data_IF_501606009322
#
_entry.id   IF_501606009322
#
_cell.length_a   1.000
_cell.length_b   1.000
_cell.length_c   1.000
_cell.angle_alpha   90.00
_cell.angle_beta   90.00
_cell.angle_gamma   90.00
#
_symmetry.space_group_name_H-M   'P 1'
#
loop_
_entity.id
_entity.type
_entity.pdbx_description
1 polymer ?
#
# COMPACT_ATOMS: atom_id res chain seq x y z
N UNK A 1 -6.09 12.32 13.13
CA UNK A 1 -6.34 13.21 12.28
C UNK A 1 -4.80 13.80 11.70
N UNK A 2 -3.73 14.36 12.56
CA UNK A 2 -2.38 14.65 12.12
C UNK A 2 -1.83 13.40 11.51
N UNK A 3 -2.09 12.23 12.07
CA UNK A 3 -1.29 11.22 12.11
C UNK A 3 -1.24 10.46 10.31
N UNK A 4 -2.19 10.10 10.18
CA UNK A 4 -2.82 9.57 8.86
C UNK A 4 -2.44 10.95 7.73
N UNK A 5 -2.77 12.03 8.17
CA UNK A 5 -1.99 12.89 7.37
C UNK A 5 -0.57 12.94 6.97
N UNK A 6 0.28 12.47 7.81
CA UNK A 6 1.79 12.14 7.73
C UNK A 6 1.91 11.09 6.87
N UNK A 7 1.42 9.81 7.44
CA UNK A 7 1.22 8.47 6.31
C UNK A 7 0.74 8.66 5.42
N UNK A 8 -0.23 9.33 4.91
CA UNK A 8 -0.43 9.67 3.34
C UNK A 8 0.57 10.45 2.67
N UNK A 9 1.00 11.54 3.06
CA UNK A 9 2.20 12.07 2.97
C UNK A 9 3.51 11.90 2.40
N UNK A 10 3.83 11.02 3.71
CA UNK A 10 4.90 9.68 3.63
C UNK A 10 4.72 8.74 2.27
N UNK A 11 3.67 7.91 2.18
CA UNK A 11 2.69 7.16 0.87
C UNK A 11 3.01 7.90 0.14
N UNK A 12 2.24 8.74 -0.01
CA UNK A 12 2.06 9.69 -1.54
C UNK A 12 3.16 10.10 -1.71
N UNK A 13 4.45 10.29 -1.09
CA UNK A 13 5.89 10.35 -1.87
C UNK A 13 6.71 9.48 -1.59
N UNK A 14 6.58 8.70 -1.10
CA UNK A 14 7.11 7.35 -1.40
C UNK A 14 6.72 6.32 -2.37
N UNK A 15 5.79 6.48 -2.43
CA UNK A 15 5.60 5.09 -4.04
C UNK A 15 5.62 5.87 -5.52
N UNK A 16 5.05 7.19 -5.64
CA UNK A 16 5.97 7.95 -6.62
C UNK A 16 7.82 8.02 -6.85
N UNK A 17 8.52 8.18 -6.13
CA UNK A 17 9.40 8.37 -6.02
C UNK A 17 10.49 7.19 -6.26
N UNK A 18 9.69 5.63 -5.59
CA UNK A 18 9.72 4.43 -5.81
C UNK A 18 9.84 4.37 -7.62
N UNK A 19 8.79 4.78 -7.88
CA UNK A 19 8.54 4.48 -9.57
C UNK A 19 9.00 5.45 -10.71
N UNK A 20 9.67 6.80 -9.99
CA UNK A 20 10.18 7.59 -11.13
C UNK A 20 11.86 7.15 -10.74
N UNK A 21 12.63 6.21 -10.11
CA UNK A 21 13.34 5.81 -9.96
C UNK A 21 13.28 4.25 -10.60
N UNK A 22 12.27 3.66 -10.99
CA UNK A 22 12.65 2.62 -11.76
C UNK A 22 11.59 3.02 -13.21
N UNK A 23 10.82 3.71 -13.85
CA UNK A 23 10.33 3.73 -14.97
C UNK A 23 10.36 5.09 -15.04
N UNK A 24 10.57 6.16 -14.24
CA UNK A 24 10.90 7.77 -14.97
C UNK A 24 9.72 8.62 -15.11
N UNK A 25 8.51 7.97 -15.02
CA UNK A 25 6.86 9.02 -14.96
C UNK A 25 6.24 8.23 -14.00
N UNK A 26 5.20 9.35 -13.24
CA UNK A 26 3.99 9.01 -12.23
C UNK A 26 3.33 9.97 -12.53
N UNK A 27 2.37 9.29 -11.92
CA UNK A 27 0.81 10.20 -12.09
C UNK A 27 0.42 10.04 -10.73
N UNK A 28 -0.41 11.19 -11.04
CA UNK A 28 -1.32 11.86 -9.76
C UNK A 28 -1.79 10.50 -8.99
N UNK A 29 -2.58 9.61 -9.32
CA UNK A 29 -3.25 8.53 -8.88
C UNK A 29 -2.09 8.06 -8.23
N UNK A 30 -1.24 7.48 -8.40
CA UNK A 30 -0.25 6.78 -7.75
C UNK A 30 0.42 7.45 -6.49
N UNK A 31 0.21 8.58 -6.56
CA UNK A 31 0.40 8.94 -5.50
C UNK A 31 -0.70 9.29 -4.19
N UNK A 32 -1.87 9.23 -4.80
CA UNK A 32 -3.12 8.95 -3.90
C UNK A 32 -3.33 7.40 -3.59
N UNK A 33 -3.21 6.49 -4.36
CA UNK A 33 -3.10 5.11 -4.45
C UNK A 33 -1.92 4.86 -2.87
N UNK A 34 -0.27 5.14 -3.34
CA UNK A 34 0.30 4.84 -2.20
C UNK A 34 0.21 5.50 -0.69
N UNK A 35 -0.16 6.83 -1.02
CA UNK A 35 -0.95 7.22 0.53
C UNK A 35 -2.01 6.38 0.81
N UNK A 36 -3.23 6.13 0.20
CA UNK A 36 -4.07 5.13 0.96
C UNK A 36 -3.58 4.32 1.48
N UNK A 37 -2.78 3.34 0.58
CA UNK A 37 -2.21 2.29 0.99
C UNK A 37 -1.89 1.85 2.67
N UNK A 38 -0.55 2.85 2.22
CA UNK A 38 -0.12 3.24 3.95
C UNK A 38 -1.13 3.47 4.83
N UNK A 39 -1.73 4.51 4.78
CA UNK A 39 -3.25 4.74 5.68
C UNK A 39 -4.09 3.36 5.75
N UNK A 40 -4.11 2.54 5.15
CA UNK A 40 -4.83 1.56 5.21
C UNK A 40 -4.38 0.50 6.02
N UNK A 41 -2.98 0.32 5.29
CA UNK A 41 -2.06 -0.70 6.11
C UNK A 41 -1.49 -0.71 7.76
N UNK A 42 -1.70 0.69 8.36
CA UNK A 42 -1.46 1.75 9.57
C UNK A 42 -2.92 1.05 10.37
N UNK A 43 -3.63 1.21 9.54
CA UNK A 43 -5.62 1.45 10.64
C UNK A 43 -5.81 -0.42 10.49
N UNK A 44 -5.39 -0.98 9.90
CA UNK A 44 -5.53 -2.38 9.85
C UNK A 44 -4.39 -3.67 10.03
N UNK A 45 -3.14 -3.32 9.54
CA UNK A 45 -2.44 -4.55 10.45
C UNK A 45 -1.98 -4.06 11.60
N UNK A 46 -1.54 -2.47 12.03
CA UNK A 46 -1.11 -1.87 12.81
C UNK A 46 -2.12 -2.14 14.26
N UNK A 47 -3.52 -1.98 13.76
CA UNK A 47 -4.34 -1.55 14.83
C UNK A 47 -5.46 -2.59 14.97
N UNK A 48 -6.17 -2.94 13.58
CA UNK A 48 -7.01 -4.23 13.95
C UNK A 48 -6.44 -5.55 14.65
N UNK A 49 -4.90 -5.75 13.43
CA UNK A 49 -4.10 -6.96 13.31
C UNK A 49 -3.34 -6.88 14.36
N UNK A 50 -3.03 -6.24 15.16
CA UNK A 50 -1.95 -5.71 16.02
C UNK A 50 -1.73 -7.43 16.67
N UNK A 51 -2.57 -8.00 17.54
CA UNK A 51 -2.68 -9.49 18.07
C UNK A 51 -2.66 -10.41 17.44
N UNK A 52 -2.36 -10.30 16.08
CA UNK A 52 -2.03 -11.82 14.92
C UNK A 52 -0.79 -11.75 14.29
N UNK A 53 -0.92 -13.19 13.90
CA UNK A 53 0.96 -13.31 13.60
C UNK A 53 1.16 -12.09 12.11
N UNK A 54 2.52 -12.23 12.03
CA UNK A 54 3.22 -11.03 11.26
C UNK A 54 2.81 -11.51 9.93
N UNK A 55 2.74 -13.35 9.62
CA UNK A 55 2.23 -13.66 8.43
C UNK A 55 0.68 -12.81 7.73
N UNK A 56 -0.32 -13.20 8.82
CA UNK A 56 -1.59 -12.67 8.60
C UNK A 56 -1.55 -11.29 8.18
N UNK A 57 -0.40 -10.25 8.92
CA UNK A 57 -0.60 -9.04 8.94
C UNK A 57 0.10 -8.95 7.63
N UNK A 58 1.08 -9.58 6.69
CA UNK A 58 1.56 -9.14 5.47
C UNK A 58 0.69 -9.35 4.69
N UNK A 59 -0.19 -10.87 4.39
CA UNK A 59 -1.02 -11.03 3.63
C UNK A 59 -2.28 -9.93 3.83
N UNK A 60 -2.90 -9.47 4.86
CA UNK A 60 -3.23 -8.11 4.58
C UNK A 60 -3.27 -6.90 4.05
N UNK A 61 -2.05 -6.70 4.16
CA UNK A 61 -1.03 -5.63 3.54
C UNK A 61 -0.91 -6.17 1.94
N UNK A 62 -0.63 -6.91 1.78
CA UNK A 62 -0.96 -7.07 0.23
C UNK A 62 -1.86 -7.11 -0.53
N UNK A 63 -3.16 -7.77 0.30
CA UNK A 63 -4.03 -7.58 -0.38
C UNK A 63 -5.10 -6.29 -0.31
N UNK A 64 -5.02 -5.43 0.58
CA UNK A 64 -4.98 -4.39 0.25
C UNK A 64 -4.12 -3.13 -0.38
N UNK A 65 -3.09 -3.92 -0.61
CA UNK A 65 -2.34 -2.73 -1.74
C UNK A 65 -2.86 -3.57 -3.63
N UNK A 66 -2.89 -4.67 -3.71
CA UNK A 66 -3.05 -5.03 -4.51
C UNK A 66 -4.83 -5.01 -5.16
N UNK A 67 -5.94 -4.45 -3.94
CA UNK A 67 -6.99 -4.15 -3.89
C UNK A 67 -7.00 -2.78 -4.27
N UNK A 68 -6.49 -1.81 -3.91
CA UNK A 68 -6.23 -0.49 -4.14
C UNK A 68 -5.76 -0.38 -5.51
N UNK A 69 -4.60 -0.83 -6.22
CA UNK A 69 -3.84 -0.78 -7.09
C UNK A 69 -4.97 -1.68 -8.38
N UNK A 70 -5.89 -2.42 -8.00
CA UNK A 70 -6.90 -3.19 -8.99
C UNK A 70 -7.79 -1.88 -9.13
N UNK A 71 -8.43 -1.15 -8.20
CA UNK A 71 -9.87 -0.14 -8.23
C UNK A 71 -9.14 1.05 -8.81
N UNK A 72 -7.55 1.38 -8.35
CA UNK A 72 -7.04 2.59 -8.90
C UNK A 72 -6.88 2.49 -10.52
N UNK A 73 -6.27 0.81 -10.87
CA UNK A 73 -6.00 0.52 -12.13
C UNK A 73 -7.59 0.32 -13.23
N UNK A 74 -8.61 0.17 -12.68
CA UNK A 74 -9.88 0.32 -12.96
C UNK A 74 -10.37 1.86 -13.13
N UNK A 75 -10.34 2.17 -12.34
CA UNK A 75 -10.74 3.84 -12.36
C UNK A 75 -9.66 4.44 -13.35
N UNK A 76 -8.41 4.33 -13.55
CA UNK A 76 -7.29 4.90 -14.22
C UNK A 76 -7.43 4.86 -15.76
N UNK A 77 -7.08 3.37 -15.96
CA UNK A 77 -6.98 2.73 -17.24
C UNK A 77 -7.97 2.29 -17.89
N UNK A 78 -8.73 1.98 -17.44
CA UNK A 78 -10.66 1.50 -17.99
C UNK A 78 -11.26 2.50 -18.00
N UNK A 79 -11.38 3.41 -17.08
CA UNK A 79 -12.60 4.61 -16.88
C UNK A 79 -11.73 5.93 -17.62
N UNK A 80 -10.62 6.56 -17.42
CA UNK A 80 -9.87 8.23 -17.93
C UNK A 80 -8.60 7.42 -18.96
N UNK A 81 -8.89 6.48 -19.57
CA UNK A 81 -8.02 5.53 -20.37
C UNK A 81 -6.89 6.39 -20.72
N UNK A 82 -6.25 6.77 -19.55
CA UNK A 82 -4.62 7.32 -19.54
C UNK A 82 -3.27 5.78 -19.36
N UNK A 83 -4.13 5.01 -19.56
CA UNK A 83 -2.67 3.46 -19.41
C UNK A 83 -1.63 4.04 -18.87
N UNK A 84 -1.84 4.96 -17.26
CA UNK A 84 -0.64 5.15 -16.42
C UNK A 84 0.28 3.51 -16.28
N UNK A 85 -0.38 2.53 -15.82
CA UNK A 85 0.28 1.28 -15.83
C UNK A 85 -0.15 0.16 -17.08
N UNK A 86 0.70 -0.61 -17.50
CA UNK A 86 0.09 -1.81 -18.46
C UNK A 86 0.89 -2.59 -18.16
N UNK A 87 0.26 -4.12 -17.26
CA UNK A 87 0.41 -5.26 -16.73
C UNK A 87 0.08 -6.52 -17.66
N UNK A 88 -0.12 -5.83 -18.97
CA UNK A 88 -0.90 -6.92 -19.90
C UNK A 88 0.07 -7.95 -20.38
N UNK A 89 1.16 -7.78 -20.27
CA UNK A 89 2.52 -8.13 -20.62
C UNK A 89 3.01 -9.11 -19.73
N UNK A 90 2.67 -9.01 -18.44
CA UNK A 90 3.12 -9.78 -17.75
C UNK A 90 2.89 -11.21 -16.97
N UNK A 91 2.99 -12.22 -17.08
CA UNK A 91 2.52 -13.67 -16.69
C UNK A 91 1.42 -13.58 -15.69
N UNK A 92 0.36 -14.05 -15.28
CA UNK A 92 -0.87 -14.02 -14.08
C UNK A 92 -0.98 -12.68 -13.86
N UNK A 93 -1.20 -11.37 -14.91
CA UNK A 93 -2.20 -10.34 -14.68
C UNK A 93 -3.29 -10.90 -14.87
N UNK A 94 -4.24 -10.09 -14.05
CA UNK A 94 -5.53 -10.00 -13.75
C UNK A 94 -6.06 -8.40 -14.59
N UNK A 95 -6.75 -9.11 -15.63
CA UNK A 95 -7.16 -7.48 -16.71
C UNK A 95 -6.12 -6.47 -16.70
N UNK A 96 -5.19 -6.88 -16.77
CA UNK A 96 -3.61 -5.66 -17.35
C UNK A 96 -3.58 -4.77 -16.21
N UNK A 97 -4.51 -4.87 -15.01
CA UNK A 97 -4.42 -3.89 -13.98
C UNK A 97 -3.16 -4.39 -12.72
N UNK A 98 -3.68 -5.78 -12.14
CA UNK A 98 -2.66 -6.12 -11.18
C UNK A 98 -1.85 -7.31 -11.75
N UNK A 99 -1.06 -7.90 -11.05
CA UNK A 99 -0.43 -9.09 -11.52
C UNK A 99 0.12 -10.05 -9.97
N UNK A 100 0.29 -11.25 -10.32
CA UNK A 100 0.38 -12.29 -9.09
C UNK A 100 1.70 -11.91 -8.37
N UNK A 101 2.74 -11.52 -9.38
CA UNK A 101 4.30 -11.57 -9.08
C UNK A 101 4.57 -10.38 -8.02
N UNK A 102 3.74 -8.78 -8.43
CA UNK A 102 3.67 -7.68 -7.69
C UNK A 102 3.12 -7.95 -6.48
N UNK A 103 1.77 -8.34 -6.58
CA UNK A 103 1.38 -8.86 -5.14
C UNK A 103 1.81 -9.49 -4.40
N UNK A 104 2.86 -10.73 -4.51
CA UNK A 104 4.06 -10.87 -4.27
C UNK A 104 4.67 -10.19 -3.41
N UNK A 105 5.52 -9.52 -4.24
CA UNK A 105 6.40 -8.18 -4.10
C UNK A 105 5.83 -7.35 -2.48
N UNK A 106 4.44 -7.01 -2.86
CA UNK A 106 3.97 -6.47 -2.04
C UNK A 106 3.90 -7.08 -0.26
N UNK A 107 3.79 -8.34 -0.51
CA UNK A 107 3.31 -9.26 0.83
C UNK A 107 5.14 -8.90 1.51
N UNK A 108 5.85 -9.12 0.70
CA UNK A 108 7.39 -8.66 1.08
C UNK A 108 7.65 -7.23 1.63
N UNK A 109 6.99 -6.63 0.91
CA UNK A 109 7.05 -4.83 1.34
C UNK A 109 6.00 -4.68 2.05
N UNK A 110 5.52 -5.24 2.45
CA UNK A 110 4.01 -4.94 3.61
C UNK A 110 5.10 -5.27 5.14
N UNK A 111 6.31 -6.02 5.05
CA UNK A 111 6.99 -5.77 6.46
C UNK A 111 7.74 -4.35 6.77
N UNK A 112 8.34 -3.70 5.96
CA UNK A 112 8.99 -2.72 6.02
C UNK A 112 8.24 -1.61 6.10
N UNK A 113 7.11 -1.39 5.50
CA UNK A 113 6.18 -0.31 5.15
C UNK A 113 5.26 -0.36 6.86
N UNK A 114 4.84 -1.43 7.21
CA UNK A 114 4.48 -1.88 8.71
C UNK A 114 5.45 -1.19 9.56
N UNK A 115 6.41 -1.36 9.38
CA UNK A 115 7.90 -1.17 10.27
C UNK A 115 7.83 0.40 10.07
N UNK A 116 7.81 0.85 8.86
CA UNK A 116 7.72 2.72 9.12
C UNK A 116 6.74 3.21 9.12
N UNK A 117 5.58 2.53 9.35
CA UNK A 117 4.43 3.45 9.93
C UNK A 117 4.86 3.22 11.28
N UNK A 118 5.35 2.60 12.32
CA UNK A 118 5.72 2.44 13.32
C UNK A 118 6.46 3.38 13.69
N UNK A 119 7.54 3.41 13.08
CA UNK A 119 8.66 5.14 13.34
C UNK A 119 7.89 6.09 12.99
N UNK A 120 7.17 6.74 11.90
CA UNK A 120 6.60 7.54 11.97
C UNK A 120 5.56 7.79 12.78
N UNK A 121 4.52 6.60 12.77
CA UNK A 121 3.58 6.81 13.91
C UNK A 121 3.19 6.27 15.66
N UNK A 122 3.38 7.34 16.43
CA UNK A 122 3.24 7.04 17.94
C UNK A 122 2.50 6.22 18.13
N UNK A 123 2.83 4.95 18.47
CA UNK A 123 1.22 3.50 18.63
C UNK A 123 0.03 4.31 19.31
N UNK A 124 -0.70 3.46 18.61
CA UNK A 124 -2.14 3.99 18.84
C UNK A 124 -2.39 3.82 20.18
N UNK A 125 -3.22 4.21 21.07
CA UNK A 125 -4.01 3.79 22.23
C UNK A 125 -4.02 2.63 22.68
N UNK A 126 -4.76 2.04 21.73
CA UNK A 126 -4.83 0.45 21.32
C UNK A 126 -3.38 -0.62 21.53
N UNK A 127 -2.67 -0.16 21.03
CA UNK A 127 -1.27 -0.55 20.65
C UNK A 127 -0.71 -0.54 21.96
N UNK A 128 -0.72 0.81 22.84
CA UNK A 128 -0.15 1.26 23.99
C UNK A 128 -0.76 0.14 25.33
N UNK A 129 -2.02 -0.12 24.93
CA UNK A 129 -2.87 -1.04 26.12
C UNK A 129 -2.17 -2.43 26.22
N UNK A 130 -1.99 -3.60 24.88
CA UNK A 130 -1.15 -4.07 24.65
C UNK A 130 0.24 -4.67 24.97
N UNK A 131 0.86 -3.64 24.83
CA UNK A 131 2.41 -3.11 25.30
C UNK A 131 2.38 -3.31 26.99
N UNK A 132 1.69 -3.38 27.14
CA UNK A 132 1.45 -2.80 29.29
C UNK A 132 0.80 -4.22 29.23
N UNK A 133 0.68 -5.58 28.76
CA UNK A 133 0.13 -6.76 29.10
C UNK A 133 1.05 -7.33 29.03
#
# INVERSE_FOLDING_TARGET
MRKTMVLFFSGGSLYPLLEIAWRGKTDISMAVAGGTCLCLIDRICNCRLCKKSIFVRCSAGAGIITGVEFLVGVVVNLILKRNVWDYSMLPMNFLGQICIPFTALWYFLSLPAMGFCRLCSSPHPRQKRIRKE
#
